data_IF_733434353313
#
_entry.id   IF_733434353313
#
_cell.length_a   1.000
_cell.length_b   1.000
_cell.length_c   1.000
_cell.angle_alpha   90.00
_cell.angle_beta   90.00
_cell.angle_gamma   90.00
#
_symmetry.space_group_name_H-M   'P 1'
#
loop_
_entity.id
_entity.type
_entity.pdbx_description
1 polymer ?
#
# COMPACT_ATOMS: atom_id res chain seq x y z
N UNK A 1 -8.18 -23.56 -23.71
CA UNK A 1 -9.44 -23.12 -22.10
C UNK A 1 -8.39 -23.74 -21.14
N UNK A 2 -7.68 -22.83 -21.08
CA UNK A 2 -6.80 -22.48 -19.35
C UNK A 2 -7.54 -22.78 -18.27
N UNK A 3 -7.44 -23.84 -17.98
CA UNK A 3 -8.78 -24.11 -15.76
C UNK A 3 -8.10 -22.70 -14.99
N UNK A 4 -8.35 -21.91 -15.06
CA UNK A 4 -8.26 -21.00 -14.09
C UNK A 4 -8.32 -21.88 -12.83
N UNK A 5 -7.19 -21.86 -12.27
CA UNK A 5 -7.22 -22.38 -10.68
C UNK A 5 -7.78 -21.57 -9.58
N UNK A 6 -8.74 -21.75 -8.70
CA UNK A 6 -9.41 -20.09 -8.48
C UNK A 6 -8.42 -20.20 -7.03
N UNK A 7 -7.34 -20.98 -6.93
CA UNK A 7 -6.34 -20.66 -5.94
C UNK A 7 -5.26 -19.85 -6.06
N UNK A 8 -4.81 -19.95 -7.54
CA UNK A 8 -3.74 -19.16 -8.37
C UNK A 8 -4.24 -18.02 -8.90
N UNK A 9 -5.16 -17.27 -8.80
CA UNK A 9 -5.16 -15.77 -9.86
C UNK A 9 -4.60 -15.11 -9.44
N UNK A 10 -3.58 -15.11 -10.25
CA UNK A 10 -2.37 -14.27 -10.61
C UNK A 10 -3.43 -12.44 -10.70
N UNK A 11 -2.51 -11.57 -9.65
CA UNK A 11 -3.05 -10.54 -9.36
C UNK A 11 -2.15 -9.03 -11.06
N UNK A 12 -2.28 -8.36 -10.94
CA UNK A 12 -1.39 -7.64 -11.76
C UNK A 12 -0.08 -8.20 -11.70
N UNK A 13 0.43 -8.29 -13.30
CA UNK A 13 1.60 -9.15 -13.62
C UNK A 13 2.03 -10.79 -12.93
N UNK A 14 1.12 -11.09 -13.00
CA UNK A 14 1.33 -12.94 -12.67
C UNK A 14 1.56 -13.01 -10.99
N UNK A 15 1.35 -11.68 -10.11
CA UNK A 15 1.57 -12.13 -8.83
C UNK A 15 0.52 -12.62 -7.86
N UNK A 16 0.81 -13.91 -7.10
CA UNK A 16 -0.09 -13.94 -6.18
C UNK A 16 -0.46 -13.15 -4.95
N UNK A 17 -1.69 -13.32 -4.13
CA UNK A 17 -2.19 -12.33 -3.29
C UNK A 17 -0.76 -12.17 -2.36
N UNK A 18 -0.55 -13.06 -1.81
CA UNK A 18 1.04 -13.38 -0.91
C UNK A 18 2.14 -12.43 -1.08
N UNK A 19 2.90 -12.89 -2.11
CA UNK A 19 3.50 -11.93 -3.04
C UNK A 19 3.28 -10.18 -2.99
N UNK A 20 1.95 -10.00 -3.03
CA UNK A 20 1.53 -8.29 -2.91
C UNK A 20 1.44 -8.28 -1.84
N UNK A 21 0.92 -9.04 -0.38
CA UNK A 21 1.45 -8.71 0.67
C UNK A 21 2.93 -8.46 1.40
N UNK A 22 3.69 -9.59 0.93
CA UNK A 22 5.13 -9.16 0.92
C UNK A 22 5.78 -7.73 0.82
N UNK A 23 5.71 -7.74 -0.24
CA UNK A 23 5.86 -6.20 -1.57
C UNK A 23 5.52 -5.47 -0.54
N UNK A 24 4.12 -4.94 -0.33
CA UNK A 24 3.26 -3.97 0.43
C UNK A 24 3.91 -3.91 2.15
N UNK A 25 4.47 -4.90 2.26
CA UNK A 25 5.42 -4.61 4.04
C UNK A 25 6.77 -3.91 4.03
N UNK A 26 7.41 -5.08 2.76
CA UNK A 26 8.46 -4.62 2.55
C UNK A 26 8.91 -2.93 2.25
N UNK A 27 8.17 -2.66 1.64
CA UNK A 27 7.86 -1.02 1.43
C UNK A 27 7.43 0.10 2.90
N UNK A 28 6.72 -0.65 3.23
CA UNK A 28 6.18 -0.37 4.68
C UNK A 28 7.55 1.25 5.44
N UNK A 29 8.54 0.38 5.49
CA UNK A 29 9.51 1.06 6.72
C UNK A 29 9.89 2.10 5.47
N UNK A 30 10.00 2.46 4.25
CA UNK A 30 10.05 3.32 3.43
C UNK A 30 9.19 4.15 3.47
N UNK A 31 7.78 4.26 3.49
CA UNK A 31 6.46 4.83 3.68
C UNK A 31 6.93 5.56 5.31
N UNK A 32 7.05 4.99 5.64
CA UNK A 32 7.48 5.15 7.23
C UNK A 32 8.23 6.59 7.73
N UNK A 33 9.82 6.03 7.34
CA UNK A 33 11.10 7.11 6.77
C UNK A 33 10.39 8.24 6.50
N UNK A 34 9.68 8.34 5.11
CA UNK A 34 9.22 9.42 3.91
C UNK A 34 8.25 10.53 5.42
N UNK A 35 7.38 9.89 5.83
CA UNK A 35 6.04 10.14 6.80
C UNK A 35 6.84 11.07 8.12
N UNK A 36 8.50 10.29 8.54
CA UNK A 36 8.93 10.89 9.89
C UNK A 36 9.59 12.16 9.52
N UNK A 37 9.76 11.91 8.34
CA UNK A 37 10.91 13.28 7.47
C UNK A 37 10.13 14.30 7.00
N UNK A 38 8.86 14.23 6.07
CA UNK A 38 8.19 15.54 5.66
C UNK A 38 6.68 15.55 6.47
N UNK A 39 6.50 14.83 7.36
CA UNK A 39 4.99 14.75 8.37
C UNK A 39 4.12 14.20 8.06
N UNK A 40 4.18 13.89 6.37
CA UNK A 40 2.81 13.34 5.37
C UNK A 40 3.39 12.87 3.94
N UNK A 41 2.49 11.78 3.92
CA UNK A 41 2.70 11.39 2.08
C UNK A 41 1.44 11.25 1.74
N UNK A 42 1.39 11.72 0.53
CA UNK A 42 0.25 11.82 -0.01
C UNK A 42 -0.06 10.50 -1.15
N UNK A 43 -1.53 10.22 -1.20
CA UNK A 43 -1.83 9.06 -1.73
C UNK A 43 -1.20 8.71 -3.34
N UNK A 44 -1.17 9.70 -4.14
CA UNK A 44 -0.59 9.79 -4.93
C UNK A 44 0.43 9.48 -5.20
N UNK A 45 1.79 9.92 -4.52
CA UNK A 45 2.75 9.65 -4.30
C UNK A 45 3.06 8.17 -3.70
N UNK A 46 2.07 7.36 -2.81
CA UNK A 46 2.86 6.24 -2.82
C UNK A 46 1.83 5.46 -4.28
N UNK A 47 0.88 5.87 -4.78
CA UNK A 47 0.47 5.10 -5.56
C UNK A 47 1.26 5.24 -7.28
N UNK A 48 1.97 6.56 -7.45
CA UNK A 48 3.35 6.16 -8.21
C UNK A 48 4.39 5.39 -7.12
N UNK A 49 4.51 5.24 -6.06
CA UNK A 49 5.90 4.60 -5.51
C UNK A 49 5.35 2.67 -6.01
N UNK A 50 4.35 2.71 -5.80
CA UNK A 50 3.56 1.16 -6.14
C UNK A 50 3.51 0.93 -7.47
N UNK A 51 3.66 1.45 -8.17
CA UNK A 51 3.48 1.28 -10.07
C UNK A 51 2.29 1.36 -10.45
N UNK A 52 1.00 2.46 -9.85
CA UNK A 52 -0.05 2.14 -10.41
C UNK A 52 -0.84 0.43 -9.66
N UNK A 53 0.04 -0.07 -9.17
CA UNK A 53 -0.50 -1.60 -8.76
C UNK A 53 -1.16 -1.61 -7.79
N UNK A 54 -3.23 -1.48 -7.98
CA UNK A 54 -4.04 -1.03 -6.85
C UNK A 54 -3.90 -2.05 -5.47
N UNK A 55 -3.42 -3.01 -6.21
CA UNK A 55 -3.54 -4.41 -4.86
C UNK A 55 -2.49 -3.86 -3.66
N UNK A 56 -1.01 -3.70 -4.19
CA UNK A 56 -0.01 -3.22 -3.21
C UNK A 56 -0.64 -1.95 -2.84
N UNK A 57 -1.11 -0.81 -3.70
CA UNK A 57 -1.39 0.60 -2.78
C UNK A 57 -2.83 0.28 -1.81
N UNK A 58 -3.41 -0.40 -1.28
CA UNK A 58 -4.27 -0.74 -0.47
C UNK A 58 -3.77 -1.49 0.60
N UNK A 59 -3.28 -2.73 -0.02
CA UNK A 59 -2.39 -3.32 1.21
C UNK A 59 -1.79 -2.45 1.95
N UNK A 60 -0.45 -1.45 1.17
CA UNK A 60 0.05 -0.51 1.97
C UNK A 60 -0.38 0.47 2.73
N UNK A 61 -1.65 0.67 2.46
CA UNK A 61 -2.69 1.85 3.27
C UNK A 61 -3.07 0.89 4.47
N UNK A 62 -3.68 0.03 4.05
CA UNK A 62 -3.73 -1.10 5.26
C UNK A 62 -3.42 -0.94 6.56
N UNK A 63 -1.56 -1.51 6.01
CA UNK A 63 -0.83 -1.77 6.79
C UNK A 63 -0.07 -0.45 7.70
N UNK A 64 -0.37 0.61 6.69
CA UNK A 64 0.08 1.81 7.57
C UNK A 64 -1.03 2.26 8.53
N UNK A 65 -2.27 2.31 8.50
CA UNK A 65 -3.25 1.93 9.25
C UNK A 65 -3.32 1.55 10.73
N UNK A 66 -2.53 -0.25 10.22
CA UNK A 66 -2.39 -1.54 11.48
C UNK A 66 -1.05 -0.41 12.12
N UNK A 67 -0.45 -0.09 11.56
CA UNK A 67 1.07 0.48 12.05
C UNK A 67 0.39 2.09 12.97
N UNK A 68 -0.49 2.61 13.23
CA UNK A 68 -1.24 3.77 13.75
C UNK A 68 -0.70 5.00 13.22
N UNK A 69 -1.39 4.89 11.45
CA UNK A 69 -1.05 6.03 10.93
C UNK A 69 -2.31 6.85 10.82
N UNK A 70 -2.71 8.19 10.61
CA UNK A 70 -3.77 8.11 9.86
C UNK A 70 -3.83 8.65 8.40
N UNK A 71 -4.80 7.16 7.80
CA UNK A 71 -4.26 7.16 5.80
C UNK A 71 -5.39 8.20 5.54
N UNK A 72 -5.80 9.34 5.95
CA UNK A 72 -6.64 10.20 5.60
C UNK A 72 -8.16 9.75 4.70
N UNK A 73 -8.61 10.65 4.22
CA UNK A 73 -9.99 9.94 3.12
C UNK A 73 -10.23 10.56 1.68
N UNK A 74 -11.45 10.62 1.27
CA UNK A 74 -11.59 11.00 -0.07
C UNK A 74 -11.17 12.46 -0.13
N UNK A 75 -11.82 13.41 0.55
CA UNK A 75 -11.10 14.96 0.87
C UNK A 75 -9.81 15.09 1.51
N UNK A 76 -9.38 14.14 2.26
CA UNK A 76 -7.62 14.75 2.25
C UNK A 76 -6.75 13.49 2.32
N UNK A 77 -6.53 13.33 1.00
CA UNK A 77 -6.09 12.24 0.85
C UNK A 77 -4.43 11.82 0.92
N UNK A 78 -4.20 11.75 2.53
CA UNK A 78 -3.01 12.33 2.87
C UNK A 78 -2.62 11.00 4.22
N UNK A 79 -1.55 10.50 4.19
CA UNK A 79 -0.75 9.74 5.52
C UNK A 79 -0.27 10.41 6.17
N UNK A 80 -0.17 10.44 7.24
CA UNK A 80 0.69 11.25 8.03
C UNK A 80 0.08 10.54 9.51
N UNK A 81 1.62 10.31 10.49
CA UNK A 81 1.34 10.12 11.61
C UNK A 81 -0.06 10.89 12.77
N UNK A 82 -0.79 9.96 13.28
CA UNK A 82 -1.03 10.41 14.51
C UNK A 82 -0.74 11.39 15.08
N UNK A 83 -1.67 12.22 15.35
CA UNK A 83 -1.17 13.56 16.62
C UNK A 83 -2.29 12.91 17.49
N UNK A 84 -1.12 12.87 18.39
CA UNK A 84 -1.38 12.02 19.97
C UNK A 84 -1.49 13.41 20.77
#
# INVERSE_FOLDING_TARGET
MDSCDRRTRAYKNGKTFDQCKEIAESMNPDFKKHISKNSKILWTEILEKVDHDELIYKLTLKFLRRDGYDIGNHKIPEVKAFKS
#
